data_IF_534810875456
#
_entry.id   IF_534810875456
#
_cell.length_a   1.000
_cell.length_b   1.000
_cell.length_c   1.000
_cell.angle_alpha   90.00
_cell.angle_beta   90.00
_cell.angle_gamma   90.00
#
_symmetry.space_group_name_H-M   'P 1'
#
loop_
_entity.id
_entity.type
_entity.pdbx_description
1 polymer ?
#
# COMPACT_ATOMS: atom_id res chain seq x y z
N UNK A 1 -29.94 -13.72 8.43
CA UNK A 1 -29.11 -12.73 9.38
C UNK A 1 -28.50 -11.76 8.37
N UNK A 2 -28.55 -10.58 8.65
CA UNK A 2 -28.10 -9.54 7.76
C UNK A 2 -26.27 -9.91 7.72
N UNK A 3 -25.77 -9.92 6.56
CA UNK A 3 -24.22 -10.31 6.41
C UNK A 3 -23.13 -8.80 6.24
N UNK A 4 -22.07 -8.92 7.09
CA UNK A 4 -21.25 -7.66 6.14
C UNK A 4 -20.50 -7.97 4.60
N UNK A 5 -20.23 -7.47 4.07
CA UNK A 5 -19.37 -7.41 2.90
C UNK A 5 -18.50 -8.61 3.32
N UNK A 6 -17.37 -8.65 4.62
CA UNK A 6 -16.87 -9.55 4.86
C UNK A 6 -17.13 -10.97 4.81
N UNK A 7 -18.21 -10.73 5.71
CA UNK A 7 -19.40 -12.47 5.98
C UNK A 7 -19.53 -12.95 4.45
N UNK A 8 -20.19 -12.53 3.54
CA UNK A 8 -20.21 -12.60 2.22
C UNK A 8 -19.38 -13.28 1.41
N UNK A 9 -18.18 -12.73 1.46
CA UNK A 9 -17.02 -13.35 0.55
C UNK A 9 -16.35 -14.52 1.49
N UNK A 10 -15.91 -13.98 2.76
CA UNK A 10 -15.88 -15.50 3.95
C UNK A 10 -16.19 -16.30 3.83
N UNK A 11 -17.83 -16.49 3.86
CA UNK A 11 -18.49 -17.89 4.10
C UNK A 11 -18.68 -18.29 2.62
N UNK A 12 -18.53 -17.81 1.45
CA UNK A 12 -18.57 -18.13 0.14
C UNK A 12 -17.01 -19.04 -0.36
N UNK A 13 -16.54 -18.94 0.50
CA UNK A 13 -14.88 -19.29 0.99
C UNK A 13 -14.62 -20.59 1.67
N UNK A 14 -15.44 -20.55 2.52
CA UNK A 14 -15.35 -21.50 3.49
C UNK A 14 -15.44 -23.05 2.94
N UNK A 15 -13.87 -23.90 3.10
CA UNK A 15 -14.03 -25.17 2.18
C UNK A 15 -14.69 -26.27 3.66
N UNK A 16 -13.96 -25.76 5.38
CA UNK A 16 -14.33 -26.48 6.10
C UNK A 16 -14.36 -25.68 7.41
N UNK A 17 -15.21 -25.45 8.53
CA UNK A 17 -15.00 -25.55 9.84
C UNK A 17 -14.52 -26.18 10.55
N UNK A 18 -13.02 -26.30 11.06
CA UNK A 18 -12.74 -27.10 12.13
C UNK A 18 -13.54 -26.65 13.51
N UNK A 19 -14.26 -28.02 14.33
CA UNK A 19 -14.82 -27.64 15.01
C UNK A 19 -13.77 -27.38 16.95
N UNK A 20 -14.12 -26.03 17.07
CA UNK A 20 -13.07 -25.40 18.34
C UNK A 20 -11.86 -25.18 17.30
N UNK A 21 -11.73 -24.80 16.18
CA UNK A 21 -10.75 -24.64 15.16
C UNK A 21 -10.85 -23.40 14.35
N UNK A 22 -9.78 -23.30 13.92
CA UNK A 22 -9.67 -22.26 12.73
C UNK A 22 -10.60 -22.71 11.60
N UNK A 23 -10.82 -21.96 10.73
CA UNK A 23 -11.65 -22.00 9.18
C UNK A 23 -10.74 -22.42 8.45
N UNK A 24 -11.09 -23.99 6.97
CA UNK A 24 -10.06 -23.99 6.13
C UNK A 24 -11.34 -23.27 5.42
N UNK A 25 -10.04 -22.00 4.95
CA UNK A 25 -10.04 -20.91 3.87
C UNK A 25 -9.86 -21.50 1.99
N UNK A 26 -10.69 -21.28 1.10
CA UNK A 26 -10.21 -21.55 -0.32
C UNK A 26 -9.41 -20.14 0.00
N UNK A 27 -8.47 -20.19 -1.27
CA UNK A 27 -7.95 -18.85 -1.62
C UNK A 27 -8.01 -18.81 -3.21
N UNK A 28 -7.73 -17.53 -4.00
CA UNK A 28 -8.61 -17.29 -5.12
C UNK A 28 -7.03 -16.96 -6.03
N UNK A 29 -6.53 -16.42 -5.13
CA UNK A 29 -5.13 -15.91 -5.79
C UNK A 29 -4.31 -15.50 -4.67
N UNK A 30 -2.93 -16.40 -5.11
CA UNK A 30 -1.49 -16.23 -4.61
C UNK A 30 -0.85 -15.67 -5.33
N UNK A 31 -0.41 -14.39 -4.06
CA UNK A 31 1.23 -13.82 -4.89
C UNK A 31 2.16 -13.97 -4.63
N UNK A 32 3.42 -14.49 -5.61
CA UNK A 32 4.54 -14.52 -4.35
C UNK A 32 5.88 -13.72 -5.27
N UNK A 33 6.74 -13.27 -3.95
CA UNK A 33 7.44 -12.04 -4.61
C UNK A 33 8.89 -12.98 -3.79
N UNK A 34 10.30 -12.20 -4.35
CA UNK A 34 11.16 -12.81 -4.15
C UNK A 34 12.55 -13.33 -2.51
N UNK A 35 11.26 -12.17 -1.79
CA UNK A 35 11.57 -12.38 -0.53
C UNK A 35 10.92 -13.16 0.43
N UNK A 36 9.85 -13.29 0.80
CA UNK A 36 9.14 -14.34 1.91
C UNK A 36 8.58 -16.03 0.71
N UNK A 37 8.56 -16.05 -0.53
CA UNK A 37 8.46 -17.57 -0.74
C UNK A 37 9.42 -18.43 -1.36
N UNK A 38 10.80 -18.09 -1.12
CA UNK A 38 11.71 -19.17 -1.22
C UNK A 38 11.80 -20.08 -0.31
N UNK A 39 11.73 -20.05 1.13
CA UNK A 39 11.44 -20.91 1.88
C UNK A 39 10.31 -21.99 1.87
N UNK A 40 8.92 -21.28 1.21
CA UNK A 40 7.68 -22.27 0.93
C UNK A 40 8.46 -23.35 -0.26
N UNK A 41 8.86 -22.61 -1.88
CA UNK A 41 9.25 -23.42 -2.72
C UNK A 41 9.87 -24.90 -1.92
N UNK A 42 10.85 -24.60 -1.04
CA UNK A 42 12.19 -25.04 -0.65
C UNK A 42 11.20 -26.24 -0.01
N UNK A 43 10.25 -25.90 1.08
CA UNK A 43 9.53 -26.92 1.78
C UNK A 43 8.53 -27.78 0.29
N UNK A 44 7.85 -27.79 -0.69
CA UNK A 44 7.11 -28.01 -1.31
C UNK A 44 8.34 -29.26 -2.28
N UNK A 45 9.41 -28.57 -2.65
CA UNK A 45 10.34 -29.55 -3.27
C UNK A 45 10.90 -31.03 -1.90
N UNK A 46 11.41 -30.60 -0.95
CA UNK A 46 11.38 -31.40 0.32
C UNK A 46 10.37 -32.42 0.84
N UNK A 47 9.04 -32.29 0.09
CA UNK A 47 8.07 -32.83 0.57
C UNK A 47 7.37 -33.37 -1.20
N UNK A 48 7.89 -33.18 -1.83
CA UNK A 48 7.87 -33.53 -3.10
C UNK A 48 6.40 -33.33 -3.94
N UNK A 49 5.95 -32.01 -3.72
CA UNK A 49 4.40 -31.96 -3.79
C UNK A 49 4.72 -31.03 -4.92
N UNK A 50 3.46 -30.60 -5.54
CA UNK A 50 3.64 -29.75 -6.77
C UNK A 50 2.24 -28.94 -6.24
N UNK A 51 2.57 -27.90 -6.74
CA UNK A 51 1.19 -26.77 -6.99
C UNK A 51 -0.28 -27.08 -7.60
N UNK A 52 -1.07 -27.26 -6.36
CA UNK A 52 -2.41 -27.86 -7.07
C UNK A 52 -3.00 -27.01 -7.67
N UNK A 53 -2.84 -25.67 -8.02
CA UNK A 53 -3.26 -24.90 -9.10
C UNK A 53 -2.74 -23.66 -9.56
N UNK A 54 -1.70 -24.04 -10.36
CA UNK A 54 -0.16 -23.12 -10.62
C UNK A 54 -0.84 -21.67 -11.32
N UNK A 55 -2.34 -21.90 -12.15
CA UNK A 55 -2.82 -20.91 -12.92
C UNK A 55 -3.19 -19.61 -12.19
N UNK A 56 -3.43 -19.68 -10.56
CA UNK A 56 -4.04 -18.91 -9.80
C UNK A 56 -2.77 -17.93 -9.25
N UNK A 57 -1.63 -18.65 -9.17
CA UNK A 57 -0.20 -17.91 -8.62
C UNK A 57 0.26 -17.29 -9.81
N UNK A 58 0.83 -15.79 -9.20
CA UNK A 58 1.86 -14.95 -10.28
C UNK A 58 2.50 -14.58 -9.05
N UNK A 59 3.75 -15.00 -9.99
CA UNK A 59 5.33 -14.31 -8.90
C UNK A 59 5.74 -13.50 -10.22
N UNK A 60 6.56 -12.29 -9.09
CA UNK A 60 6.73 -10.86 -9.47
C UNK A 60 7.70 -10.25 -8.55
N UNK A 61 9.04 -10.08 -9.28
CA UNK A 61 10.15 -9.54 -8.05
C UNK A 61 9.55 -8.10 -7.99
N UNK A 62 9.48 -7.20 -6.71
CA UNK A 62 10.00 -6.01 -6.47
C UNK A 62 10.17 -5.68 -5.27
N UNK A 63 10.94 -5.72 -4.39
CA UNK A 63 11.45 -5.67 -3.36
C UNK A 63 13.54 -5.33 -3.46
N UNK A 64 13.75 -6.07 -4.21
CA UNK A 64 15.21 -6.44 -4.60
C UNK A 64 15.65 -6.20 -5.74
N UNK A 65 14.21 -5.35 -6.63
CA UNK A 65 14.71 -4.76 -8.02
C UNK A 65 15.60 -3.45 -7.67
N UNK A 66 16.46 -3.12 -8.46
CA UNK A 66 16.90 -2.07 -8.40
C UNK A 66 16.28 -0.66 -9.47
N UNK A 67 16.10 0.50 -9.40
CA UNK A 67 15.34 1.23 -9.98
C UNK A 67 16.20 1.62 -10.81
N UNK A 68 17.22 1.48 -11.38
CA UNK A 68 17.92 1.71 -12.58
C UNK A 68 19.04 0.01 -13.37
N UNK A 69 19.19 0.84 -14.44
CA UNK A 69 20.11 -0.47 -15.07
C UNK A 69 19.10 -1.57 -14.88
N UNK A 70 17.88 -1.78 -15.20
CA UNK A 70 17.06 -2.98 -14.84
C UNK A 70 17.79 -4.00 -16.09
N UNK A 71 17.96 -3.26 -16.95
CA UNK A 71 18.57 -4.20 -18.24
C UNK A 71 20.04 -4.99 -17.79
N UNK A 72 20.73 -4.74 -17.22
CA UNK A 72 21.48 -5.22 -16.23
C UNK A 72 22.20 -6.03 -15.21
N UNK A 73 22.88 -7.16 -14.93
CA UNK A 73 22.72 -7.87 -13.75
C UNK A 73 22.65 -7.50 -12.30
N UNK A 74 21.96 -7.41 -11.62
CA UNK A 74 21.83 -6.54 -10.20
C UNK A 74 22.97 -7.07 -9.53
N UNK A 75 23.84 -6.09 -9.01
CA UNK A 75 25.42 -5.66 -8.26
C UNK A 75 24.95 -6.38 -7.00
N UNK A 76 24.31 -5.90 -6.28
CA UNK A 76 24.05 -6.82 -4.64
C UNK A 76 24.28 -7.94 -5.48
N UNK A 77 25.24 -9.06 -4.53
CA UNK A 77 24.92 -10.38 -4.79
C UNK A 77 23.72 -11.03 -3.96
N UNK A 78 23.29 -10.77 -3.08
CA UNK A 78 21.86 -11.23 -1.72
C UNK A 78 20.52 -11.03 -3.09
N UNK A 79 20.49 -9.79 -3.43
CA UNK A 79 19.27 -9.22 -3.99
C UNK A 79 19.38 -10.15 -5.39
N UNK A 80 20.23 -9.78 -6.27
CA UNK A 80 20.29 -11.18 -7.15
C UNK A 80 20.15 -12.31 -6.70
N UNK A 81 20.78 -13.09 -5.92
CA UNK A 81 20.17 -14.61 -5.85
C UNK A 81 18.57 -14.24 -5.45
N UNK A 82 18.30 -13.85 -4.91
CA UNK A 82 16.48 -13.61 -4.49
C UNK A 82 16.11 -13.28 -5.31
N UNK A 83 16.41 -12.85 -6.47
CA UNK A 83 15.43 -12.20 -7.89
C UNK A 83 15.53 -13.76 -8.80
N UNK A 84 16.84 -14.07 -8.35
CA UNK A 84 17.47 -15.20 -9.53
C UNK A 84 16.40 -16.17 -8.91
N UNK A 85 16.07 -16.80 -7.71
CA UNK A 85 15.83 -17.69 -7.18
C UNK A 85 14.44 -18.32 -7.54
N UNK A 86 13.44 -16.93 -7.63
CA UNK A 86 12.34 -16.28 -7.83
C UNK A 86 12.15 -17.18 -8.92
N UNK A 87 13.01 -16.59 -10.11
CA UNK A 87 12.47 -16.96 -11.77
C UNK A 87 12.85 -18.50 -11.56
N UNK A 88 13.60 -19.02 -11.07
CA UNK A 88 13.73 -20.50 -10.96
C UNK A 88 12.76 -21.66 -10.26
N UNK A 89 12.18 -20.98 -9.59
CA UNK A 89 11.06 -21.33 -8.49
C UNK A 89 9.62 -21.37 -9.76
N UNK A 90 9.49 -19.86 -9.75
CA UNK A 90 8.57 -20.27 -10.71
C UNK A 90 8.12 -21.14 -12.12
N UNK A 91 9.71 -20.98 -12.67
CA UNK A 91 10.13 -22.00 -13.81
C UNK A 91 9.69 -23.45 -13.42
N UNK A 92 10.37 -24.09 -12.40
CA UNK A 92 10.42 -25.27 -11.83
C UNK A 92 8.72 -25.59 -11.56
N UNK A 93 8.06 -25.12 -10.63
CA UNK A 93 6.93 -24.98 -10.56
C UNK A 93 5.81 -24.90 -11.67
N UNK A 94 6.32 -24.28 -12.61
CA UNK A 94 5.33 -23.91 -14.02
C UNK A 94 4.58 -23.01 -13.60
N UNK A 95 4.56 -21.73 -13.10
CA UNK A 95 4.24 -20.73 -12.72
C UNK A 95 4.06 -19.56 -13.38
N UNK A 96 3.39 -18.58 -13.35
CA UNK A 96 3.56 -17.26 -14.40
C UNK A 96 4.17 -16.55 -13.69
N UNK A 97 5.28 -16.08 -14.27
CA UNK A 97 6.43 -15.00 -13.63
C UNK A 97 6.32 -14.01 -14.62
N UNK A 98 6.03 -12.85 -13.94
CA UNK A 98 6.60 -11.26 -14.76
C UNK A 98 7.86 -10.82 -14.10
N UNK A 99 9.05 -11.15 -14.36
CA UNK A 99 10.50 -10.80 -14.16
C UNK A 99 10.65 -9.44 -14.32
N UNK A 100 11.51 -8.66 -13.77
CA UNK A 100 12.00 -7.55 -13.65
C UNK A 100 11.76 -6.85 -15.14
N UNK A 101 12.83 -7.25 -16.15
CA UNK A 101 11.99 -6.82 -17.66
C UNK A 101 11.01 -6.63 -18.38
N UNK A 102 9.70 -7.75 -17.65
CA UNK A 102 9.19 -8.17 -18.36
C UNK A 102 8.04 -6.16 -18.39
N UNK A 103 7.27 -6.21 -19.36
CA UNK A 103 6.45 -5.07 -19.32
C UNK A 103 5.14 -5.13 -18.41
N UNK A 104 4.95 -6.13 -17.77
CA UNK A 104 3.71 -6.71 -16.63
C UNK A 104 4.20 -6.93 -15.71
N UNK A 105 6.00 -6.16 -15.10
CA UNK A 105 6.31 -6.35 -13.93
C UNK A 105 5.85 -5.62 -13.17
N UNK A 106 6.60 -4.89 -11.87
CA UNK A 106 5.61 -3.63 -11.35
C UNK A 106 5.83 -4.15 -9.58
N UNK A 107 5.58 -3.56 -9.02
CA UNK A 107 4.86 -3.91 -7.71
C UNK A 107 3.80 -5.05 -7.48
N UNK A 108 3.77 -5.96 -6.55
CA UNK A 108 2.76 -6.72 -6.69
C UNK A 108 1.24 -6.17 -6.28
N UNK A 109 1.05 -5.46 -5.27
CA UNK A 109 -0.05 -4.51 -4.89
C UNK A 109 -0.10 -3.68 -5.83
N UNK A 110 0.51 -3.43 -6.96
CA UNK A 110 -0.08 -2.08 -8.01
C UNK A 110 -0.41 -3.23 -9.46
N UNK A 111 0.13 -3.90 -9.66
CA UNK A 111 0.02 -4.79 -10.87
C UNK A 111 -0.88 -5.81 -10.84
N UNK A 112 -1.44 -6.60 -9.53
CA UNK A 112 -2.98 -7.21 -9.72
C UNK A 112 -4.07 -6.53 -9.59
N UNK A 113 -4.59 -5.38 -9.00
CA UNK A 113 -5.21 -4.17 -9.35
C UNK A 113 -5.29 -3.86 -10.98
N UNK A 114 -3.76 -3.32 -11.28
CA UNK A 114 -4.27 -2.56 -12.41
C UNK A 114 -4.03 -3.92 -14.18
N UNK A 115 -4.07 -4.81 -13.95
CA UNK A 115 -3.96 -5.93 -14.65
C UNK A 115 -5.54 -6.81 -14.89
N UNK A 116 -6.20 -6.57 -13.61
CA UNK A 116 -7.47 -7.45 -13.15
C UNK A 116 -7.19 -8.64 -13.18
N UNK A 117 -6.14 -8.80 -12.49
CA UNK A 117 -5.77 -10.41 -11.42
C UNK A 117 -6.59 -10.35 -10.40
N UNK A 118 -6.62 -8.75 -9.49
CA UNK A 118 -7.37 -8.96 -8.60
C UNK A 118 -8.66 -8.48 -8.78
N UNK A 119 -9.52 -9.26 -8.36
CA UNK A 119 -11.41 -9.01 -8.66
C UNK A 119 -12.06 -8.88 -7.27
N UNK A 120 -13.11 -8.18 -7.58
CA UNK A 120 -14.11 -7.94 -6.11
C UNK A 120 -14.94 -9.73 -5.93
N UNK A 121 -14.93 -10.01 -4.27
CA UNK A 121 -15.25 -11.35 -4.29
C UNK A 121 -14.19 -12.47 -3.94
N UNK A 122 -13.01 -11.77 -4.58
CA UNK A 122 -11.82 -12.99 -4.03
C UNK A 122 -11.37 -12.87 -2.88
N UNK A 123 -10.57 -14.32 -2.51
CA UNK A 123 -9.57 -14.42 -1.55
C UNK A 123 -8.42 -14.31 -2.19
N UNK A 124 -7.63 -13.65 -1.68
CA UNK A 124 -5.98 -13.19 -1.94
C UNK A 124 -5.49 -13.14 -0.94
N UNK A 125 -4.33 -13.62 -1.75
CA UNK A 125 -3.03 -13.87 0.11
C UNK A 125 -1.51 -13.71 -0.94
N UNK A 126 -1.14 -13.35 -0.16
CA UNK A 126 0.72 -12.91 -0.63
C UNK A 126 1.73 -13.34 0.88
N UNK A 127 2.49 -13.73 0.82
CA UNK A 127 3.86 -13.15 2.26
C UNK A 127 4.26 -11.74 2.38
N UNK A 128 3.11 -10.71 2.44
CA UNK A 128 3.18 -9.40 2.47
C UNK A 128 2.07 -8.71 3.10
N UNK A 129 2.31 -7.81 3.98
CA UNK A 129 1.17 -7.80 4.59
C UNK A 129 0.34 -6.54 4.16
N UNK A 130 0.75 -5.87 3.37
CA UNK A 130 0.38 -4.58 2.46
C UNK A 130 -0.76 -5.31 1.21
N UNK A 131 -0.91 -6.65 1.46
CA UNK A 131 -1.95 -7.45 0.00
C UNK A 131 -3.15 -7.10 0.90
N UNK A 132 -3.96 -6.36 2.05
CA UNK A 132 -4.23 -5.59 1.84
C UNK A 132 -5.02 -4.46 1.59
N UNK A 133 -4.10 -3.63 0.12
CA UNK A 133 -4.12 -3.10 -1.19
C UNK A 133 -5.47 -3.68 -1.55
N UNK A 134 -5.59 -4.89 -1.99
CA UNK A 134 -6.60 -5.66 -2.98
C UNK A 134 -8.12 -5.35 -2.36
N UNK A 135 -7.77 -5.34 -0.99
CA UNK A 135 -8.96 -5.08 -0.41
C UNK A 135 -10.09 -4.28 -0.91
N UNK A 136 -9.19 -2.67 -1.70
CA UNK A 136 -10.00 -1.90 -2.36
C UNK A 136 -11.00 -2.47 -3.42
N UNK A 137 -10.50 -3.20 -3.74
CA UNK A 137 -11.52 -3.99 -5.22
C UNK A 137 -12.80 -4.90 -4.51
N UNK A 138 -12.71 -4.87 -3.28
CA UNK A 138 -14.16 -6.02 -2.60
C UNK A 138 -13.62 -7.21 -2.83
N UNK A 139 -12.37 -7.26 -2.31
CA UNK A 139 -11.84 -8.46 -2.08
C UNK A 139 -11.64 -8.73 -0.62
N UNK A 140 -11.58 -9.96 -0.27
CA UNK A 140 -11.17 -10.44 1.59
C UNK A 140 -9.18 -10.89 0.74
N UNK A 141 -8.34 -9.92 1.41
CA UNK A 141 -7.08 -9.62 0.57
C UNK A 141 -6.16 -9.87 2.32
N UNK A 142 -5.40 -10.78 2.61
CA UNK A 142 -4.39 -10.25 3.77
C UNK A 142 -3.00 -11.20 3.92
N UNK A 143 -1.92 -10.79 4.22
CA UNK A 143 -0.55 -11.38 4.49
C UNK A 143 -0.54 -12.45 4.90
N UNK A 144 0.26 -12.96 4.66
CA UNK A 144 0.39 -14.67 5.58
C UNK A 144 1.91 -14.91 5.46
N UNK A 145 2.17 -15.87 6.30
CA UNK A 145 3.40 -16.35 7.12
C UNK A 145 4.04 -17.47 5.79
N UNK A 146 5.62 -17.53 5.45
CA UNK A 146 5.97 -18.87 4.71
C UNK A 146 5.36 -19.71 4.58
N UNK A 147 5.10 -20.45 6.10
CA UNK A 147 4.59 -21.83 5.88
C UNK A 147 3.11 -21.88 5.26
N UNK A 148 2.39 -20.59 5.82
CA UNK A 148 1.21 -20.57 4.67
C UNK A 148 1.27 -20.20 3.24
N UNK A 149 2.20 -19.69 2.62
CA UNK A 149 2.40 -19.79 1.18
C UNK A 149 2.85 -21.02 0.97
N UNK A 150 3.44 -21.90 1.81
CA UNK A 150 3.55 -23.30 1.10
C UNK A 150 2.62 -24.46 0.97
N UNK A 151 1.65 -23.56 2.14
CA UNK A 151 0.28 -24.51 2.66
C UNK A 151 -0.75 -23.95 0.96
N UNK A 152 -1.27 -23.03 0.69
CA UNK A 152 -1.66 -22.49 -0.34
C UNK A 152 -1.34 -22.88 -1.80
N UNK A 153 0.40 -23.14 -2.01
CA UNK A 153 0.61 -23.87 -2.87
C UNK A 153 0.26 -25.09 -3.20
N UNK A 154 0.67 -26.01 -1.94
CA UNK A 154 -0.04 -27.18 -2.04
C UNK A 154 -1.51 -27.61 -2.23
N UNK A 155 -1.92 -26.35 -1.28
CA UNK A 155 -3.60 -27.17 -1.40
C UNK A 155 -4.95 -25.71 -1.92
N UNK A 156 -4.47 -25.09 -2.20
CA UNK A 156 -5.64 -23.87 -2.80
C UNK A 156 -5.99 -23.02 -1.39
N UNK A 157 -5.84 -23.87 -0.32
CA UNK A 157 -6.69 -23.57 1.27
C UNK A 157 -5.39 -22.96 2.43
N UNK A 158 -6.14 -22.14 3.06
CA UNK A 158 -5.62 -22.25 4.16
C UNK A 158 -6.20 -22.03 5.62
N UNK A 159 -5.60 -22.37 6.75
CA UNK A 159 -6.35 -22.73 8.17
C UNK A 159 -6.34 -21.26 8.67
N UNK A 160 -7.35 -20.39 8.92
CA UNK A 160 -7.18 -19.28 9.20
C UNK A 160 -8.39 -18.45 10.50
N UNK A 161 -7.90 -18.14 11.61
CA UNK A 161 -8.83 -17.51 12.59
C UNK A 161 -9.91 -16.20 11.86
N UNK A 162 -11.36 -16.67 12.13
CA UNK A 162 -12.22 -15.58 11.74
C UNK A 162 -11.72 -14.30 12.22
N UNK A 163 -11.24 -13.12 11.62
CA UNK A 163 -11.28 -11.50 12.36
C UNK A 163 -12.42 -11.31 12.57
N UNK A 164 -12.75 -10.40 13.81
CA UNK A 164 -13.99 -9.42 14.08
C UNK A 164 -13.88 -8.13 12.90
N UNK A 165 -15.06 -7.84 13.04
CA UNK A 165 -15.22 -6.95 12.09
C UNK A 165 -15.73 -5.50 12.35
N UNK A 166 -15.04 -4.40 11.52
CA UNK A 166 -14.83 -3.49 12.27
C UNK A 166 -15.32 -2.89 10.71
N UNK A 167 -16.46 -1.34 10.96
CA UNK A 167 -17.00 -0.01 10.05
C UNK A 167 -16.17 1.29 10.43
N UNK A 168 -15.17 1.41 9.18
CA UNK A 168 -15.22 3.33 9.57
C UNK A 168 -16.07 3.90 8.79
N UNK A 169 -16.31 4.44 9.12
CA UNK A 169 -17.41 5.68 8.06
C UNK A 169 -16.78 7.25 8.56
N UNK A 170 -16.99 7.83 7.32
CA UNK A 170 -15.73 9.30 6.90
C UNK A 170 -16.72 9.70 5.57
N UNK A 171 -17.84 10.41 6.29
CA UNK A 171 -18.97 11.37 5.97
C UNK A 171 -18.13 12.53 5.37
N UNK A 172 -19.06 13.40 4.83
CA UNK A 172 -18.84 14.95 4.10
C UNK A 172 -17.92 14.89 2.75
N UNK A 173 -17.32 16.11 2.95
CA UNK A 173 -16.03 15.99 1.86
C UNK A 173 -14.70 16.40 2.02
N UNK A 174 -13.65 15.74 1.34
CA UNK A 174 -12.39 16.04 1.42
C UNK A 174 -12.08 17.50 0.94
N UNK A 175 -11.48 18.40 2.01
CA UNK A 175 -11.03 19.98 1.86
C UNK A 175 -10.05 19.64 0.60
N UNK A 176 -9.49 21.11 0.25
CA UNK A 176 -8.95 21.51 -0.61
C UNK A 176 -7.51 20.59 -0.65
N UNK A 177 -6.41 19.87 -1.11
CA UNK A 177 -4.89 19.49 -0.95
C UNK A 177 -5.32 18.07 -0.13
N UNK A 178 -6.33 17.72 0.53
CA UNK A 178 -6.38 16.16 0.93
C UNK A 178 -6.18 15.30 0.12
N UNK A 179 -5.92 14.24 0.57
CA UNK A 179 -5.76 12.89 -0.32
C UNK A 179 -6.09 11.88 0.49
N UNK A 180 -5.89 10.50 -0.27
CA UNK A 180 -6.51 9.40 0.33
C UNK A 180 -5.54 8.83 1.50
N UNK A 181 -4.31 9.64 1.07
CA UNK A 181 -3.22 9.36 2.31
C UNK A 181 -3.07 10.57 3.45
N UNK A 182 -3.63 11.36 3.28
CA UNK A 182 -4.12 12.18 4.35
C UNK A 182 -5.08 11.24 5.55
N UNK A 183 -6.22 11.11 4.47
CA UNK A 183 -7.11 10.41 5.51
C UNK A 183 -6.69 9.05 6.62
N UNK A 184 -6.01 8.35 6.02
CA UNK A 184 -5.23 7.51 6.43
C UNK A 184 -4.37 7.48 7.54
N UNK A 185 -3.41 8.91 7.37
CA UNK A 185 -2.31 9.44 8.41
C UNK A 185 -3.24 10.48 9.41
N UNK A 186 -4.69 10.44 9.13
CA UNK A 186 -5.38 11.53 10.20
C UNK A 186 -6.10 10.16 11.00
N UNK A 187 -6.89 9.48 10.36
CA UNK A 187 -6.93 7.90 11.10
C UNK A 187 -6.13 7.22 12.01
N UNK A 188 -4.63 7.28 11.54
CA UNK A 188 -4.28 6.30 12.29
C UNK A 188 -4.01 7.09 13.75
N UNK A 189 -3.55 9.04 13.55
CA UNK A 189 -3.33 9.69 14.82
C UNK A 189 -4.42 9.64 15.55
N UNK A 190 -5.37 9.03 15.35
CA UNK A 190 -7.16 9.71 16.02
C UNK A 190 -7.03 7.79 16.54
N UNK A 191 -6.66 6.57 16.28
CA UNK A 191 -6.86 5.50 16.60
C UNK A 191 -5.49 4.88 16.23
N UNK A 192 -4.34 5.67 16.81
CA UNK A 192 -3.08 4.46 17.25
C UNK A 192 -2.83 3.49 15.66
N UNK A 193 -1.51 3.15 15.65
CA UNK A 193 -0.65 1.84 15.31
C UNK A 193 -2.03 0.69 15.63
N UNK A 194 -2.98 0.70 17.11
CA UNK A 194 -2.77 -1.02 17.19
C UNK A 194 -4.96 -0.52 17.52
N UNK A 195 -5.18 0.40 16.63
CA UNK A 195 -6.63 1.13 17.19
C UNK A 195 -7.67 -0.37 16.55
N UNK A 196 -6.93 -1.00 15.35
CA UNK A 196 -7.79 -2.33 14.37
C UNK A 196 -7.39 -3.29 14.89
N UNK A 197 -6.39 -3.83 15.66
CA UNK A 197 -5.89 -5.11 16.10
C UNK A 197 -6.92 -6.07 16.23
N UNK A 198 -6.85 -7.36 15.39
CA UNK A 198 -7.59 -8.35 15.69
C UNK A 198 -9.02 -7.69 14.69
N UNK A 199 -9.54 -7.15 13.93
CA UNK A 199 -10.24 -6.54 13.27
C UNK A 199 -9.93 -6.53 11.72
N UNK A 200 -11.15 -6.97 10.75
CA UNK A 200 -10.88 -6.27 9.36
C UNK A 200 -11.93 -5.32 9.40
N UNK A 201 -11.54 -4.30 8.13
CA UNK A 201 -11.90 -2.92 8.39
C UNK A 201 -12.72 -2.88 7.15
N UNK A 202 -13.68 -2.53 7.23
CA UNK A 202 -14.43 -2.10 6.16
C UNK A 202 -14.73 -0.16 6.22
N UNK A 203 -14.31 0.14 5.02
CA UNK A 203 -14.78 1.66 4.42
C UNK A 203 -15.37 1.92 4.38
N UNK A 204 -16.20 3.19 4.96
CA UNK A 204 -17.41 3.34 4.59
C UNK A 204 -17.96 5.35 4.33
N UNK A 205 -18.72 5.38 4.09
CA UNK A 205 -19.59 6.69 3.81
C UNK A 205 -19.30 7.40 2.61
N UNK A 206 -19.33 8.85 2.56
CA UNK A 206 -19.62 9.55 1.35
C UNK A 206 -18.14 9.87 1.07
N UNK A 207 -17.02 10.49 2.06
CA UNK A 207 -15.82 10.60 1.64
C UNK A 207 -14.97 9.53 0.71
N UNK A 208 -15.30 8.55 1.36
CA UNK A 208 -15.03 6.58 0.57
C UNK A 208 -14.92 6.69 -0.49
N UNK A 209 -16.77 7.14 -0.66
CA UNK A 209 -17.32 6.99 -1.85
C UNK A 209 -16.42 7.67 -2.97
N UNK A 210 -16.17 8.74 -2.42
CA UNK A 210 -15.83 9.92 -3.91
C UNK A 210 -14.50 9.59 -3.88
N UNK A 211 -13.69 8.87 -2.93
CA UNK A 211 -12.80 8.44 -3.79
C UNK A 211 -12.13 7.74 -5.06
N UNK A 212 -11.17 7.94 -5.78
CA UNK A 212 -11.06 7.65 -6.81
C UNK A 212 -10.16 5.76 -6.92
N UNK A 213 -10.21 5.01 -7.74
CA UNK A 213 -9.75 3.38 -7.43
C UNK A 213 -8.37 3.61 -6.79
N UNK A 214 -7.18 4.78 -7.00
CA UNK A 214 -5.71 4.57 -6.61
C UNK A 214 -5.92 5.12 -4.83
N UNK A 215 -7.11 5.93 -4.96
CA UNK A 215 -7.10 6.82 -3.24
C UNK A 215 -8.07 5.16 -2.74
N UNK A 216 -8.68 4.50 -3.12
CA UNK A 216 -9.27 3.36 -2.44
C UNK A 216 -8.08 2.05 -1.97
N UNK A 217 -7.06 2.23 -2.93
CA UNK A 217 -5.82 1.41 -2.53
C UNK A 217 -4.66 1.86 -2.09
N UNK A 218 -5.12 3.01 -2.14
CA UNK A 218 -3.71 3.79 -0.50
C UNK A 218 -4.80 3.29 0.55
N UNK A 219 -5.93 3.78 1.01
CA UNK A 219 -6.39 3.58 1.88
C UNK A 219 -6.56 2.46 2.40
N UNK A 220 -6.77 1.14 1.69
CA UNK A 220 -6.76 -0.21 2.14
C UNK A 220 -4.98 -0.63 2.32
N UNK A 221 -4.21 -0.21 1.69
CA UNK A 221 -2.55 -0.35 1.74
C UNK A 221 -2.58 0.16 3.41
N UNK A 222 -2.92 1.04 3.81
CA UNK A 222 -2.68 1.89 4.97
C UNK A 222 -2.92 0.97 6.21
N UNK A 223 -4.62 0.30 6.15
CA UNK A 223 -5.17 -0.57 7.30
C UNK A 223 -4.39 -1.34 8.05
N UNK A 224 -2.99 -1.55 7.76
CA UNK A 224 -2.49 -2.77 8.65
C UNK A 224 -1.79 -2.04 9.13
N UNK A 225 -1.15 -0.85 9.17
CA UNK A 225 -0.42 0.29 10.16
C UNK A 225 -1.22 0.80 10.89
N UNK A 226 -2.45 0.43 11.20
CA UNK A 226 -3.21 0.38 12.40
C UNK A 226 -3.55 -1.18 13.00
N UNK A 227 -2.83 -2.01 12.80
CA UNK A 227 -3.02 -3.42 13.04
C UNK A 227 -3.75 -4.69 12.72
N UNK A 228 -4.70 -3.93 11.77
CA UNK A 228 -5.84 -4.70 11.23
C UNK A 228 -5.32 -5.21 10.19
N UNK A 229 -6.25 -6.74 9.91
CA UNK A 229 -5.66 -8.10 9.38
C UNK A 229 -5.92 -7.40 7.71
N UNK A 230 -6.90 -6.91 7.45
CA UNK A 230 -7.11 -6.45 6.19
C UNK A 230 -8.13 -4.92 6.65
N UNK A 231 -8.30 -4.54 4.80
CA UNK A 231 -9.26 -3.30 4.51
C UNK A 231 -9.93 -3.78 3.63
N UNK A 232 -11.03 -3.18 3.54
CA UNK A 232 -11.49 -3.58 2.05
C UNK A 232 -12.93 -2.35 1.91
N UNK A 233 -12.87 -2.02 0.91
CA UNK A 233 -13.89 -1.16 0.49
C UNK A 233 -15.67 -2.08 -0.85
N UNK A 234 -16.72 -1.64 -0.21
CA UNK A 234 -17.72 -2.34 -1.19
C UNK A 234 -17.11 -2.16 -2.71
N UNK A 235 -17.31 -2.87 -3.54
CA UNK A 235 -16.80 -2.47 -5.30
C UNK A 235 -18.15 -1.63 -6.01
N UNK A 236 -18.11 -0.79 -6.45
CA UNK A 236 -19.03 0.30 -6.61
C UNK A 236 -18.50 0.21 -8.10
N UNK A 237 -19.82 1.63 -9.35
CA UNK A 237 -19.28 2.26 -10.81
C UNK A 237 -17.88 2.31 -10.64
N UNK A 238 -16.92 3.33 -9.87
CA UNK A 238 -15.72 3.33 -9.86
C UNK A 238 -14.73 2.22 -9.84
N UNK A 239 -15.05 0.74 -8.97
CA UNK A 239 -14.34 -0.48 -8.65
C UNK A 239 -14.42 -0.54 -10.48
N UNK A 240 -15.80 -1.41 -10.77
CA UNK A 240 -16.26 -1.80 -12.34
C UNK A 240 -15.82 -0.94 -13.49
N UNK A 241 -15.61 0.18 -13.34
CA UNK A 241 -15.04 1.05 -14.47
C UNK A 241 -13.58 0.60 -14.71
N UNK A 242 -12.68 0.65 -13.74
CA UNK A 242 -11.19 0.67 -13.01
C UNK A 242 -10.58 -0.64 -13.36
N UNK A 243 -11.80 -1.94 -13.29
CA UNK A 243 -11.49 -3.06 -13.80
C UNK A 243 -12.06 -3.18 -15.12
N UNK A 244 -12.84 -3.03 -16.03
CA UNK A 244 -13.36 -2.96 -17.29
C UNK A 244 -12.36 -2.83 -18.37
N UNK A 245 -12.21 -3.94 -19.29
CA UNK A 245 -10.99 -3.81 -20.00
C UNK A 245 -9.62 -4.17 -20.24
N UNK A 246 -9.32 -4.61 -18.52
CA UNK A 246 -7.94 -4.65 -18.30
C UNK A 246 -7.76 -6.32 -18.87
N UNK A 247 -6.76 -6.31 -18.87
CA UNK A 247 -5.94 -7.57 -19.55
C UNK A 247 -6.44 -9.32 -19.27
N UNK A 248 -6.50 -9.57 -17.56
CA UNK A 248 -7.00 -10.43 -16.96
C UNK A 248 -8.20 -10.37 -16.53
N UNK A 249 -9.21 -9.21 -16.62
CA UNK A 249 -10.54 -9.02 -16.56
C UNK A 249 -11.38 -9.65 -17.32
N UNK A 250 -12.27 -10.15 -16.86
CA UNK A 250 -13.74 -10.84 -17.08
C UNK A 250 -14.08 -10.12 -18.82
N UNK A 251 -14.54 -10.65 -19.82
CA UNK A 251 -14.75 -10.32 -21.32
C UNK A 251 -16.05 -11.06 -21.44
N UNK A 252 -17.22 -10.42 -22.34
CA UNK A 252 -18.24 -10.22 -22.78
C UNK A 252 -19.31 -11.35 -21.83
N UNK A 253 -19.96 -11.78 -22.00
CA UNK A 253 -20.65 -13.12 -21.32
C UNK A 253 -19.86 -12.72 -19.89
N UNK A 254 -19.15 -13.17 -19.73
CA UNK A 254 -18.59 -13.40 -18.74
C UNK A 254 -18.24 -12.18 -17.79
N UNK A 255 -18.49 -11.28 -17.96
CA UNK A 255 -17.87 -9.95 -17.58
C UNK A 255 -19.47 -9.42 -16.98
N UNK A 256 -20.64 -9.86 -17.92
CA UNK A 256 -21.94 -9.50 -17.77
C UNK A 256 -22.43 -10.36 -16.09
N UNK A 257 -21.75 -11.69 -16.07
CA UNK A 257 -22.12 -12.45 -15.16
C UNK A 257 -21.44 -11.51 -13.64
N UNK A 258 -19.95 -11.38 -14.13
CA UNK A 258 -19.39 -11.11 -12.71
C UNK A 258 -19.60 -9.53 -12.33
N UNK A 259 -20.24 -9.10 -13.15
CA UNK A 259 -20.94 -7.56 -13.06
C UNK A 259 -21.90 -7.91 -12.19
N UNK A 260 -23.32 -8.52 -12.58
CA UNK A 260 -24.31 -8.99 -11.83
C UNK A 260 -24.06 -9.62 -10.37
N UNK A 261 -22.66 -10.25 -10.02
CA UNK A 261 -22.26 -11.05 -8.85
C UNK A 261 -21.63 -9.73 -8.25
N UNK A 262 -21.02 -8.39 -8.68
CA UNK A 262 -20.34 -7.85 -7.95
C UNK A 262 -21.16 -6.61 -7.60
N UNK A 263 -22.35 -6.49 -8.17
CA UNK A 263 -22.78 -5.25 -7.44
C UNK A 263 -24.32 -5.78 -6.02
N UNK A 264 -23.52 -7.38 -5.91
CA UNK A 264 -24.28 -7.94 -4.87
C UNK A 264 -23.26 -7.78 -3.07
N UNK A 265 -21.96 -7.49 -3.50
CA UNK A 265 -20.89 -7.17 -2.73
C UNK A 265 -21.13 -6.07 -2.17
N UNK A 266 -21.47 -5.94 -1.11
CA UNK A 266 -21.81 -5.10 -0.39
C UNK A 266 -22.17 -5.34 1.17
N UNK A 267 -22.11 -4.79 2.16
CA UNK A 267 -22.81 -5.25 3.35
C UNK A 267 -24.20 -4.92 3.47
N UNK A 268 -25.04 -5.47 4.05
CA UNK A 268 -26.50 -5.16 4.18
C UNK A 268 -26.49 -4.28 5.15
N UNK A 269 -28.04 -3.63 4.62
CA UNK A 269 -28.16 -2.01 5.16
C UNK A 269 -28.38 -2.41 6.95
N UNK A 270 -28.53 -3.63 7.36
CA UNK A 270 -28.73 -3.95 8.55
C UNK A 270 -27.63 -4.92 9.38
N UNK A 271 -26.74 -4.97 8.67
CA UNK A 271 -25.37 -5.38 9.28
C UNK A 271 -24.61 -5.06 10.32
N UNK A 272 -24.63 -5.85 11.27
CA UNK A 272 -23.51 -5.78 12.52
C UNK A 272 -22.27 -5.96 12.50
N UNK A 273 -21.36 -4.95 12.73
CA UNK A 273 -20.32 -4.41 13.13
C UNK A 273 -19.94 -4.65 14.41
N UNK A 274 -18.80 -5.89 14.87
CA UNK A 274 -18.13 -5.93 16.36
C UNK A 274 -17.95 -4.35 16.95
N UNK A 275 -17.22 -3.66 15.68
CA UNK A 275 -17.22 -2.28 16.29
C UNK A 275 -16.81 -0.91 14.81
N UNK A 276 -17.88 0.34 15.52
CA UNK A 276 -17.85 1.30 14.77
C UNK A 276 -17.31 2.54 14.82
N UNK A 277 -16.61 3.10 13.75
CA UNK A 277 -15.75 4.40 14.44
C UNK A 277 -16.60 5.29 12.63
N UNK A 278 -16.44 6.71 13.07
CA UNK A 278 -17.10 7.59 12.79
C UNK A 278 -16.13 8.94 12.49
N UNK A 279 -15.70 9.66 11.80
CA UNK A 279 -14.90 10.59 11.14
C UNK A 279 -15.82 11.95 10.53
N UNK A 280 -15.21 12.86 10.56
CA UNK A 280 -16.44 13.92 9.95
C UNK A 280 -14.91 14.03 8.66
N UNK A 281 -15.24 14.58 6.98
CA UNK A 281 -13.99 14.56 6.21
C UNK A 281 -13.78 15.77 6.30
N UNK A 282 -14.25 16.86 6.97
CA UNK A 282 -14.32 18.25 7.22
C UNK A 282 -12.90 18.68 7.91
N UNK A 283 -12.49 17.57 9.28
CA UNK A 283 -11.55 17.63 9.98
C UNK A 283 -10.22 17.11 9.87
N UNK A 284 -10.43 16.93 8.60
CA UNK A 284 -9.45 16.18 7.73
C UNK A 284 -8.26 17.40 7.07
N UNK A 285 -6.95 17.48 7.57
CA UNK A 285 -6.01 18.59 6.70
C UNK A 285 -4.76 17.55 6.08
N UNK A 286 -4.50 18.19 5.25
CA UNK A 286 -2.93 17.79 4.75
C UNK A 286 -2.16 17.20 5.94
N UNK A 287 -1.71 15.87 5.93
CA UNK A 287 -1.20 15.53 7.15
C UNK A 287 0.03 15.10 6.81
N UNK A 288 1.32 15.47 7.59
CA UNK A 288 2.72 14.85 7.96
C UNK A 288 2.87 13.91 9.43
N UNK A 289 3.80 13.48 9.11
CA UNK A 289 4.42 12.50 10.48
C UNK A 289 5.34 13.38 11.11
N UNK A 290 5.56 12.95 12.46
CA UNK A 290 6.73 13.80 13.49
C UNK A 290 7.38 12.66 13.53
N UNK A 291 7.18 12.09 14.48
CA UNK A 291 7.95 10.61 14.48
C UNK A 291 8.06 9.25 14.34
N UNK A 292 8.06 7.98 14.50
CA UNK A 292 9.37 6.91 14.23
C UNK A 292 7.86 6.01 14.05
N UNK A 293 6.74 6.23 13.54
CA UNK A 293 5.47 5.53 13.55
C UNK A 293 4.07 6.57 12.82
N UNK A 294 3.38 5.78 12.01
CA UNK A 294 2.47 6.24 11.55
C UNK A 294 1.30 7.00 12.05
N UNK A 295 1.27 6.13 13.32
CA UNK A 295 0.06 7.30 14.34
C UNK A 295 0.34 8.71 14.85
N UNK A 296 1.94 8.55 14.89
CA UNK A 296 2.92 10.11 15.29
C UNK A 296 2.60 11.06 14.23
N UNK A 297 1.40 11.70 13.75
CA UNK A 297 0.79 12.47 12.56
C UNK A 297 -0.08 13.27 13.12
N UNK A 298 0.28 14.45 12.35
CA UNK A 298 -0.99 15.99 12.67
C UNK A 298 -0.74 16.46 11.43
N UNK A 299 -1.96 17.40 11.59
CA UNK A 299 -2.12 18.56 10.30
C UNK A 299 -1.25 18.97 10.05
N UNK A 300 -0.54 19.59 9.15
CA UNK A 300 0.64 19.96 8.35
C UNK A 300 0.73 21.58 8.93
N UNK A 301 -0.04 21.94 9.33
CA UNK A 301 0.29 23.04 10.02
C UNK A 301 0.04 23.41 11.74
N UNK A 302 -0.22 22.07 12.34
CA UNK A 302 -0.05 22.24 13.76
C UNK A 302 0.91 22.05 14.09
N UNK A 303 1.76 22.26 15.61
CA UNK A 303 2.60 21.92 16.37
C UNK A 303 2.41 20.52 16.97
N UNK A 304 4.07 19.86 17.00
CA UNK A 304 4.30 18.30 17.98
C UNK A 304 3.41 18.64 19.10
N UNK A 305 2.69 17.63 19.45
CA UNK A 305 1.96 17.68 20.78
C UNK A 305 3.16 18.03 21.70
N UNK A 306 2.40 18.20 23.23
CA UNK A 306 3.24 18.08 24.44
C UNK A 306 3.16 16.59 25.05
N UNK A 307 4.09 16.73 26.39
CA UNK A 307 3.74 15.34 26.99
C UNK A 307 2.71 15.28 28.10
N UNK A 308 1.49 16.35 27.93
CA UNK A 308 0.72 16.69 28.85
C UNK A 308 -0.44 15.75 28.76
N UNK A 309 -0.82 15.21 29.48
CA UNK A 309 -2.01 14.32 29.76
C UNK A 309 -1.24 12.44 28.88
N UNK A 310 0.00 12.41 28.94
CA UNK A 310 0.57 11.19 28.30
C UNK A 310 0.91 10.37 30.10
N UNK A 311 1.16 9.33 29.70
CA UNK A 311 1.69 7.91 30.53
C UNK A 311 2.86 8.10 30.84
N UNK A 312 3.53 7.75 31.41
CA UNK A 312 5.23 7.43 31.81
C UNK A 312 5.45 6.80 31.17
N UNK A 313 4.87 5.81 30.41
CA UNK A 313 5.58 4.73 29.35
C UNK A 313 5.09 5.62 28.21
N UNK A 314 3.94 5.76 27.66
CA UNK A 314 4.14 6.75 26.35
C UNK A 314 4.61 7.85 25.99
N UNK A 315 4.95 8.79 27.34
CA UNK A 315 5.56 10.18 27.14
C UNK A 315 7.16 9.39 27.05
N UNK A 316 7.75 8.52 27.46
CA UNK A 316 8.96 8.00 27.28
C UNK A 316 9.39 7.25 25.71
N UNK A 317 8.42 6.56 25.08
CA UNK A 317 8.19 6.61 23.83
C UNK A 317 7.93 7.78 22.71
N UNK A 318 7.08 8.61 22.92
CA UNK A 318 6.95 9.71 22.15
C UNK A 318 8.41 10.50 22.35
N UNK A 319 9.40 10.71 23.51
CA UNK A 319 10.23 11.46 23.49
C UNK A 319 11.63 10.68 22.91
N UNK A 320 11.33 9.37 23.25
CA UNK A 320 12.59 8.21 22.22
C UNK A 320 12.34 8.96 20.75
N UNK A 321 11.18 8.49 20.50
CA UNK A 321 10.90 9.17 18.74
C UNK A 321 11.31 10.81 18.08
N UNK A 322 11.01 11.58 19.23
CA UNK A 322 11.21 13.01 19.05
C UNK A 322 13.04 13.03 18.66
N UNK A 323 13.43 12.84 20.17
CA UNK A 323 14.88 12.30 19.82
C UNK A 323 15.14 11.83 18.48
N UNK A 324 15.03 10.61 18.04
CA UNK A 324 15.62 10.19 17.13
C UNK A 324 15.04 11.13 15.34
N UNK A 325 14.28 11.45 15.89
CA UNK A 325 14.12 13.00 14.62
C UNK A 325 14.74 14.03 14.46
N UNK A 326 15.06 14.17 16.13
CA UNK A 326 15.58 15.62 16.20
C UNK A 326 14.68 16.98 16.16
N UNK A 327 13.50 16.83 16.80
CA UNK A 327 12.35 17.57 16.88
C UNK A 327 11.95 17.52 18.50
N UNK A 328 11.15 18.91 18.91
CA UNK A 328 10.84 19.54 20.19
C UNK A 328 9.66 19.35 19.97
N UNK A 329 8.71 18.60 21.45
CA UNK A 329 7.40 19.02 22.01
C UNK A 329 7.25 20.67 21.74
N UNK A 330 5.62 20.47 21.12
CA UNK A 330 5.40 22.10 20.97
C UNK A 330 5.82 22.82 19.43
N UNK A 331 6.61 21.98 19.16
CA UNK A 331 7.60 22.61 17.75
C UNK A 331 6.70 22.63 16.30
N UNK A 332 6.68 23.03 15.72
CA UNK A 332 6.26 23.58 13.83
C UNK A 332 7.18 23.04 13.06
N UNK A 333 6.76 22.20 11.85
CA UNK A 333 7.43 21.27 11.14
C UNK A 333 7.56 22.25 9.65
N UNK A 334 6.63 23.26 9.39
CA UNK A 334 6.20 24.01 8.53
C UNK A 334 7.49 25.07 8.79
N UNK A 335 8.20 25.19 7.29
CA UNK A 335 9.55 25.75 7.06
C UNK A 335 10.90 25.02 7.16
N UNK A 336 10.87 23.90 8.07
CA UNK A 336 12.13 23.04 8.51
C UNK A 336 12.11 22.17 6.72
N UNK A 337 14.61 22.23 6.40
CA UNK A 337 14.66 21.57 5.58
C UNK A 337 14.82 20.41 5.50
N UNK A 338 14.88 19.97 4.18
CA UNK A 338 13.99 18.84 3.68
C UNK A 338 15.49 18.25 2.82
N UNK A 339 15.81 16.37 2.68
CA UNK A 339 17.01 16.52 2.10
C UNK A 339 16.47 15.78 1.07
N UNK A 340 15.32 14.75 1.17
CA UNK A 340 14.95 13.61 0.05
C UNK A 340 13.51 13.88 -0.28
N UNK A 341 13.21 13.56 -1.45
CA UNK A 341 11.37 13.58 -1.67
C UNK A 341 11.24 12.62 -2.36
N UNK A 342 11.14 11.31 -1.76
CA UNK A 342 10.15 10.13 -2.06
C UNK A 342 8.76 10.19 -3.22
N UNK A 343 8.32 9.67 -3.74
CA UNK A 343 7.34 9.67 -4.59
C UNK A 343 7.30 7.86 -5.05
N UNK A 344 6.66 7.31 -4.43
CA UNK A 344 6.47 5.61 -4.49
C UNK A 344 5.86 4.92 -4.19
N UNK A 345 6.29 3.62 -3.72
CA UNK A 345 5.99 2.52 -3.03
C UNK A 345 4.23 1.69 -3.71
N UNK A 346 4.10 0.67 -3.22
CA UNK A 346 2.42 0.23 -2.89
C UNK A 346 1.26 0.85 -2.63
N UNK A 347 1.78 2.16 -1.48
CA UNK A 347 0.51 3.22 -1.47
C UNK A 347 0.64 3.88 -2.17
N UNK A 348 1.59 4.61 -3.27
CA UNK A 348 1.30 6.00 -3.94
C UNK A 348 2.82 6.27 -4.94
N UNK A 349 2.48 5.01 -5.67
CA UNK A 349 3.48 4.58 -7.06
C UNK A 349 2.57 4.37 -8.25
N UNK A 350 1.29 4.75 -8.29
CA UNK A 350 -0.01 4.63 -9.31
C UNK A 350 0.22 5.99 -10.25
N UNK A 351 -0.28 5.99 -11.58
CA UNK A 351 -0.35 6.97 -12.05
C UNK A 351 -1.51 8.83 -11.70
N UNK A 352 -2.23 8.32 -11.01
CA UNK A 352 -2.94 9.35 -9.68
C UNK A 352 -2.15 10.55 -9.07
N UNK A 353 -0.89 9.50 -8.09
CA UNK A 353 0.28 10.17 -7.06
C UNK A 353 1.03 10.74 -8.65
N UNK A 354 1.61 10.97 -9.37
CA UNK A 354 2.20 11.07 -10.37
C UNK A 354 1.41 12.57 -11.28
N UNK A 355 0.42 12.56 -11.43
CA UNK A 355 -0.67 13.60 -11.75
C UNK A 355 -0.55 14.62 -10.74
N UNK A 356 -0.70 14.30 -9.37
CA UNK A 356 -0.80 15.21 -8.33
C UNK A 356 0.64 15.79 -7.76
N UNK A 357 1.58 15.27 -7.87
CA UNK A 357 2.99 15.74 -8.00
C UNK A 357 2.82 16.33 -9.07
N UNK A 358 2.74 16.05 -10.34
CA UNK A 358 2.78 17.00 -11.45
C UNK A 358 2.48 18.18 -11.69
N UNK A 359 1.00 18.32 -11.09
CA UNK A 359 0.08 19.65 -10.57
C UNK A 359 0.94 20.46 -9.94
N UNK A 360 1.47 20.52 -8.88
CA UNK A 360 2.47 21.28 -7.85
C UNK A 360 3.20 21.71 -8.60
N UNK A 361 4.43 20.87 -9.17
CA UNK A 361 5.39 21.41 -9.84
C UNK A 361 5.81 22.28 -11.66
N UNK A 362 4.37 21.66 -12.09
CA UNK A 362 4.46 22.35 -13.19
C UNK A 362 4.57 23.65 -13.52
N UNK A 363 5.50 24.51 -13.89
CA UNK A 363 5.89 25.81 -14.21
C UNK A 363 7.04 26.11 -13.03
N UNK A 364 6.91 25.26 -12.04
CA UNK A 364 8.46 25.54 -11.01
C UNK A 364 9.47 24.81 -11.11
N UNK A 365 10.72 24.78 -10.23
CA UNK A 365 11.88 24.34 -9.95
C UNK A 365 12.10 23.43 -8.66
N UNK A 366 12.86 22.07 -9.28
CA UNK A 366 12.80 21.35 -7.76
C UNK A 366 13.94 22.34 -7.27
N UNK A 367 14.07 22.42 -5.62
CA UNK A 367 15.17 23.05 -4.69
C UNK A 367 16.12 22.32 -4.88
N UNK A 368 17.21 23.66 -4.86
CA UNK A 368 18.60 22.74 -5.13
C UNK A 368 19.47 21.59 -4.26
N UNK A 369 18.77 22.15 -3.03
CA UNK A 369 19.07 21.03 -1.68
C UNK A 369 18.39 19.62 -1.71
N UNK A 370 17.25 19.46 -2.99
CA UNK A 370 16.30 18.49 -2.80
C UNK A 370 17.17 17.31 -3.33
N UNK A 371 17.28 16.05 -3.01
CA UNK A 371 17.56 15.09 -3.82
C UNK A 371 15.92 14.33 -4.19
N UNK A 372 15.21 13.75 -5.26
CA UNK A 372 13.77 13.41 -5.68
C UNK A 372 13.96 12.39 -6.17
N UNK A 373 13.31 11.14 -5.75
CA UNK A 373 13.39 9.78 -6.09
C UNK A 373 11.75 9.43 -6.63
N UNK A 374 11.56 9.67 -7.73
CA UNK A 374 9.97 9.39 -8.50
C UNK A 374 9.81 8.57 -9.16
N UNK A 375 9.48 7.44 -8.44
CA UNK A 375 9.48 5.42 -8.81
C UNK A 375 8.22 5.34 -9.13
N UNK A 376 7.77 4.52 -10.35
CA UNK A 376 6.71 4.11 -10.83
C UNK A 376 6.72 2.64 -10.18
N UNK A 377 4.88 2.58 -10.13
CA UNK A 377 4.60 1.68 -8.94
C UNK A 377 4.86 -0.01 -10.04
N UNK A 378 4.53 0.06 -11.35
CA UNK A 378 5.09 -0.82 -12.21
C UNK A 378 5.08 -0.33 -13.74
N UNK A 379 5.64 -1.03 -14.85
CA UNK A 379 6.37 -0.52 -16.02
C UNK A 379 4.90 -0.16 -16.71
N UNK A 380 3.83 -0.31 -16.66
CA UNK A 380 2.54 0.09 -16.97
C UNK A 380 2.26 1.60 -16.46
N UNK A 381 2.50 1.89 -15.37
CA UNK A 381 2.53 3.31 -14.88
C UNK A 381 3.71 4.12 -15.31
N UNK A 382 4.69 3.59 -15.60
CA UNK A 382 5.84 4.50 -16.28
C UNK A 382 5.31 4.64 -17.45
N UNK A 383 4.74 3.98 -18.42
CA UNK A 383 3.92 3.78 -19.65
C UNK A 383 2.95 4.93 -19.75
N UNK A 384 1.95 5.02 -19.13
CA UNK A 384 1.24 6.57 -18.81
C UNK A 384 1.57 7.22 -18.12
N UNK A 385 2.70 7.57 -17.30
CA UNK A 385 3.79 8.93 -17.20
C UNK A 385 3.72 8.95 -18.87
N UNK A 386 4.15 8.61 -19.48
CA UNK A 386 5.03 9.21 -20.73
C UNK A 386 3.46 9.41 -21.93
N UNK A 387 2.69 8.64 -21.53
CA UNK A 387 1.50 8.75 -22.28
C UNK A 387 0.87 10.11 -22.17
N UNK A 388 0.37 10.22 -20.92
CA UNK A 388 0.17 11.56 -20.54
C UNK A 388 1.31 12.96 -20.37
N UNK A 389 2.44 13.01 -21.07
CA UNK A 389 3.37 14.03 -20.78
C UNK A 389 3.95 14.73 -19.46
N UNK A 390 3.45 13.64 -18.60
CA UNK A 390 4.10 14.01 -17.43
C UNK A 390 5.42 14.02 -16.91
N UNK A 391 5.78 12.93 -17.69
CA UNK A 391 7.26 12.55 -17.86
C UNK A 391 8.04 14.22 -18.34
N UNK A 392 7.56 14.70 -18.96
CA UNK A 392 8.34 16.27 -19.89
C UNK A 392 8.13 16.93 -18.83
N UNK A 393 6.86 17.47 -18.29
CA UNK A 393 6.73 18.35 -17.05
C UNK A 393 7.17 18.20 -15.53
N UNK A 394 7.78 16.48 -15.41
CA UNK A 394 9.03 16.28 -14.11
C UNK A 394 10.49 16.64 -14.73
N UNK A 395 10.61 16.64 -15.91
CA UNK A 395 11.95 16.95 -16.32
C UNK A 395 11.96 18.25 -16.56
N UNK A 396 11.24 18.79 -17.25
CA UNK A 396 11.35 20.49 -17.15
C UNK A 396 11.40 21.04 -15.89
N UNK A 397 10.82 20.61 -14.87
CA UNK A 397 10.72 20.67 -13.02
C UNK A 397 12.56 20.19 -12.96
N UNK A 398 13.46 19.35 -12.90
CA UNK A 398 14.52 18.99 -12.74
C UNK A 398 14.23 18.14 -11.90
N UNK A 399 12.98 16.54 -11.97
CA UNK A 399 13.10 15.60 -11.37
C UNK A 399 13.25 14.60 -12.70
N UNK A 400 13.86 13.21 -11.87
CA UNK A 400 13.92 12.53 -12.71
C UNK A 400 13.15 11.29 -12.50
N UNK A 401 12.45 10.35 -13.54
CA UNK A 401 11.56 9.41 -12.99
C UNK A 401 13.13 8.16 -13.46
N UNK A 402 12.91 7.30 -12.16
CA UNK A 402 13.13 6.27 -11.74
C UNK A 402 12.58 4.72 -12.80
N UNK A 403 13.19 3.49 -12.73
CA UNK A 403 12.22 2.25 -13.61
C UNK A 403 11.54 1.87 -11.99
N UNK A 404 11.00 1.23 -12.08
CA UNK A 404 10.06 0.86 -11.38
C UNK A 404 10.22 -0.13 -10.24
N UNK A 405 9.64 -0.17 -8.91
CA UNK A 405 10.11 -1.14 -8.01
C UNK A 405 9.36 -0.18 -6.80
N UNK A 406 10.00 -0.99 -5.58
CA UNK A 406 10.08 -0.41 -4.08
C UNK A 406 11.07 0.69 -3.42
N UNK A 407 11.90 0.80 -4.57
CA UNK A 407 13.20 1.61 -3.97
C UNK A 407 13.26 2.09 -2.31
N UNK A 408 13.81 2.98 -1.72
CA UNK A 408 13.43 3.73 -0.68
C UNK A 408 12.24 3.36 0.46
N UNK A 409 11.20 2.38 -0.37
CA UNK A 409 9.91 2.17 0.99
C UNK A 409 10.66 1.28 1.89
N UNK A 410 11.20 0.25 1.72
CA UNK A 410 12.15 -0.95 2.34
C UNK A 410 13.46 -0.50 2.52
N UNK A 411 14.21 0.26 1.27
CA UNK A 411 15.51 0.41 1.38
C UNK A 411 16.44 -0.73 0.96
N UNK A 412 16.09 -2.41 0.68
CA UNK A 412 16.58 -3.08 0.37
C UNK A 412 17.38 -3.77 -1.04
N UNK A 413 17.29 -2.22 -1.97
CA UNK A 413 17.94 -1.88 -2.52
C UNK A 413 18.99 -1.17 -2.84
N UNK A 414 20.22 -0.05 -3.61
CA UNK A 414 20.87 0.19 -3.19
C UNK A 414 20.45 2.08 -3.15
N UNK A 415 19.22 1.96 -2.68
CA UNK A 415 18.46 3.43 -3.26
C UNK A 415 18.14 3.39 -1.47
N UNK A 416 19.28 3.97 -0.92
CA UNK A 416 19.16 4.40 0.65
C UNK A 416 19.26 5.54 1.17
N UNK A 417 18.82 6.37 1.97
CA UNK A 417 18.54 7.74 2.19
C UNK A 417 19.97 7.54 3.35
N UNK A 418 21.02 8.68 3.64
CA UNK A 418 21.72 8.85 4.43
C UNK A 418 21.74 8.95 5.90
N UNK A 419 22.07 8.44 6.85
CA UNK A 419 22.11 9.23 8.68
C UNK A 419 21.79 10.10 8.40
N UNK A 420 20.86 10.67 9.09
CA UNK A 420 20.62 12.34 9.88
C UNK A 420 19.95 12.88 8.60
N UNK A 421 19.74 12.90 7.46
CA UNK A 421 19.03 13.18 6.52
C UNK A 421 17.13 13.13 6.51
N UNK A 422 16.22 14.18 6.15
CA UNK A 422 14.99 13.81 6.29
C UNK A 422 14.58 13.91 5.25
N UNK A 423 13.57 13.08 5.15
CA UNK A 423 12.61 12.18 3.72
C UNK A 423 11.33 12.69 3.79
N UNK A 424 10.89 13.63 3.17
CA UNK A 424 9.03 13.56 3.10
C UNK A 424 8.98 12.65 2.07
N UNK A 425 8.42 11.34 2.11
CA UNK A 425 7.80 10.22 1.61
C UNK A 425 6.74 10.09 1.78
N UNK A 426 5.99 9.33 0.57
CA UNK A 426 4.79 8.77 0.09
C UNK A 426 4.73 7.13 0.85
N UNK A 427 5.82 6.76 1.08
CA UNK A 427 5.41 5.23 1.89
C UNK A 427 4.65 4.76 2.63
N UNK A 428 4.52 3.38 3.54
CA UNK A 428 4.00 3.27 4.12
C UNK A 428 4.33 3.00 5.81
N UNK A 429 5.42 3.28 6.00
CA UNK A 429 6.01 3.52 7.35
C UNK A 429 7.27 3.96 6.94
N UNK A 430 7.66 4.76 8.48
CA UNK A 430 8.66 5.91 8.98
C UNK A 430 9.42 5.31 10.18
N UNK A 431 9.35 3.88 10.46
CA UNK A 431 10.67 3.10 11.64
C UNK A 431 11.70 3.86 11.36
N UNK A 432 12.44 3.81 12.51
CA UNK A 432 13.76 4.19 12.57
C UNK A 432 14.21 3.37 11.52
N UNK A 433 15.15 4.01 10.71
CA UNK A 433 16.13 3.83 9.65
C UNK A 433 15.43 3.07 8.56
N UNK A 434 13.98 3.14 8.38
CA UNK A 434 13.06 2.48 7.17
C UNK A 434 13.40 2.80 5.82
N UNK A 435 14.35 3.87 5.33
CA UNK A 435 14.96 4.04 4.43
C UNK A 435 16.40 4.32 4.00
N UNK A 436 16.78 3.86 5.30
CA UNK A 436 18.45 3.75 4.97
C UNK A 436 18.52 3.85 6.42
N UNK A 437 19.89 3.09 7.41
CA UNK A 437 20.46 3.43 8.87
C UNK A 437 20.26 5.12 8.93
N UNK A 438 19.77 5.13 10.14
CA UNK A 438 19.68 6.43 10.53
C UNK A 438 18.87 7.57 9.38
N UNK A 439 18.53 7.34 8.89
CA UNK A 439 17.58 8.27 7.89
C UNK A 439 16.20 8.26 8.63
N UNK A 440 15.64 9.84 8.11
CA UNK A 440 14.59 10.44 9.24
C UNK A 440 13.18 10.37 8.29
N UNK A 441 12.17 9.57 8.19
CA UNK A 441 11.18 9.75 7.10
C UNK A 441 10.23 9.82 7.98
N UNK A 442 9.63 11.51 7.13
CA UNK A 442 7.81 11.96 7.31
C UNK A 442 7.14 11.44 6.09
N UNK A 443 5.69 10.73 6.90
CA UNK A 443 5.37 10.66 6.16
C UNK A 443 4.33 11.95 5.46
N UNK A 444 3.77 11.40 4.13
CA UNK A 444 3.29 12.74 3.85
C UNK A 444 2.32 12.36 2.40
N UNK A 445 0.95 12.79 2.03
CA UNK A 445 0.46 12.76 1.16
C UNK A 445 1.49 13.01 -0.38
N UNK A 446 1.62 12.74 -1.93
CA UNK A 446 1.90 12.98 -2.50
C UNK A 446 2.04 14.88 -3.27
N UNK A 447 1.07 15.08 -2.96
CA UNK A 447 0.66 16.83 -2.80
C UNK A 447 1.60 17.63 -1.91
N UNK A 448 1.84 17.00 -0.86
CA UNK A 448 2.77 17.47 0.26
C UNK A 448 4.16 17.34 -0.08
N UNK A 449 4.87 16.40 -0.60
CA UNK A 449 5.80 15.88 -0.55
C UNK A 449 6.42 16.76 -2.19
N UNK A 450 5.54 16.88 -3.11
CA UNK A 450 5.49 17.60 -4.42
C UNK A 450 5.95 19.31 -3.72
N UNK A 451 5.12 19.42 -3.25
CA UNK A 451 5.54 21.49 -2.17
C UNK A 451 6.85 21.26 -1.83
N UNK A 452 7.24 20.06 -0.64
CA UNK A 452 8.11 20.15 -0.02
C UNK A 452 10.07 20.24 -1.31
N UNK A 453 9.00 19.49 -2.14
CA UNK A 453 10.01 18.74 -3.78
C UNK A 453 10.64 20.15 -3.88
N UNK A 454 9.29 21.39 -4.25
CA UNK A 454 9.78 22.81 -4.70
C UNK A 454 10.34 23.66 -3.94
N UNK A 455 9.91 23.64 -2.54
CA UNK A 455 10.39 24.65 -1.85
C UNK A 455 11.73 24.27 -0.97
N UNK A 456 12.37 23.03 -0.92
CA UNK A 456 13.12 22.60 -0.45
C UNK A 456 12.87 22.58 1.32
N UNK A 457 11.63 22.66 1.57
CA UNK A 457 11.40 22.87 3.46
C UNK A 457 9.51 22.19 3.60
N UNK A 458 9.67 21.69 4.54
CA UNK A 458 8.42 21.14 5.05
C UNK A 458 7.16 22.53 4.49
N UNK A 459 6.39 22.01 3.56
CA UNK A 459 5.39 23.21 3.04
C UNK A 459 4.09 23.06 2.84
N UNK A 460 3.03 23.29 3.40
CA UNK A 460 1.54 23.30 3.09
C UNK A 460 1.19 23.25 1.84
N UNK A 461 0.67 22.25 0.96
CA UNK A 461 0.62 21.97 -0.72
C UNK A 461 -0.60 23.28 -1.09
N UNK A 462 -1.64 23.30 0.11
CA UNK A 462 -2.41 24.37 -0.10
C UNK A 462 -1.92 25.93 -0.56
N UNK A 463 -0.76 26.33 -0.46
CA UNK A 463 -0.42 27.45 -0.67
C UNK A 463 0.37 27.47 -2.02
N UNK A 464 0.57 26.11 -2.69
CA UNK A 464 0.90 26.16 -4.42
C UNK A 464 0.02 25.54 -5.09
N UNK A 465 -1.51 25.53 -4.53
CA UNK A 465 -2.61 25.02 -5.52
C UNK A 465 -2.99 26.46 -5.76
#
# INVERSE_FOLDING_TARGET
MANTLFDKIWDAHVVQKVEEGPTQLYIDRLYCHEVTSPQAFAGMRARGLKCFRPEKIYCMPDHNTPTHDQDKPIEDPISRTQVDTLAKNAADFGLTHFGMMNKKNGIIHVVGPERGLTLPGMTIVCGDSHTSTHGAMGAVAFGIGTSEVEMVMASQCILQARPKTMRITIDGKLGKGVTAKDVALYMMSKMTTSGATGYFVEYAGEAIRSLTMEGRLTLCNLSIEMGARGGMIAPDEVTFEYIKGREYAPKGEEWDKALAYWKTLKSDDDAVFDKEVCFDAADIQPMITYGTNPGMGMAITDHIPTTEGMSDVEKGSFEKSLHYMGFQPGESLLGKKVDYVFLGACTNGRIEDFRAFASIVKGRKKAENITAWLVPGSWMVDEQIRQEGLDKILEEAGFEIRQPGCSACLAMNDDKIPAGKYSVSTSNRNFEGRQGPGSRTLLASPLTAAAAAVTGVITDPRTLM
#
